data_IF_282545436105
#
_entry.id   IF_282545436105
#
_cell.length_a   1.000
_cell.length_b   1.000
_cell.length_c   1.000
_cell.angle_alpha   90.00
_cell.angle_beta   90.00
_cell.angle_gamma   90.00
#
_symmetry.space_group_name_H-M   'P 1'
#
loop_
_entity.id
_entity.type
_entity.pdbx_description
1 polymer ?
#
# COMPACT_ATOMS: atom_id res chain seq x y z
N UNK A 1 30.43 -6.83 0.53
CA UNK A 1 29.68 -7.02 2.31
C UNK A 1 27.80 -7.51 1.89
N UNK A 2 27.87 -8.85 2.53
CA UNK A 2 26.45 -8.95 2.40
C UNK A 2 25.25 -8.73 3.08
N UNK A 3 25.79 -7.42 3.54
CA UNK A 3 24.82 -6.87 4.60
C UNK A 3 23.78 -6.01 4.00
N UNK A 4 24.15 -5.53 2.91
CA UNK A 4 23.75 -4.51 1.50
C UNK A 4 22.45 -5.15 1.16
N UNK A 5 22.41 -6.82 0.89
CA UNK A 5 21.48 -7.96 0.66
C UNK A 5 20.30 -7.63 1.04
N UNK A 6 20.93 -7.76 2.56
CA UNK A 6 19.48 -7.85 4.15
C UNK A 6 19.26 -6.37 4.18
N UNK A 7 19.47 -5.48 3.07
CA UNK A 7 18.79 -3.96 3.38
C UNK A 7 17.16 -4.18 3.28
N UNK A 8 16.72 -3.95 4.16
CA UNK A 8 15.20 -3.79 3.68
C UNK A 8 14.80 -2.52 3.79
N UNK A 9 14.70 -1.38 2.61
CA UNK A 9 13.67 0.06 2.96
C UNK A 9 12.65 0.03 4.40
N UNK A 10 12.82 1.01 5.09
CA UNK A 10 12.39 0.84 6.24
C UNK A 10 10.79 0.96 6.36
N UNK A 11 10.31 2.37 4.67
CA UNK A 11 8.90 2.29 4.81
C UNK A 11 8.51 1.13 4.06
N UNK A 12 9.31 0.42 4.01
CA UNK A 12 8.38 -1.06 3.20
C UNK A 12 8.08 -1.66 4.23
N UNK A 13 8.68 -1.91 5.12
CA UNK A 13 8.38 -2.92 6.32
C UNK A 13 7.32 -1.84 7.31
N UNK A 14 7.53 -0.80 7.63
CA UNK A 14 6.66 -0.03 8.01
C UNK A 14 5.26 -0.26 7.54
N UNK A 15 5.05 0.03 5.85
CA UNK A 15 3.88 -0.39 5.20
C UNK A 15 3.44 -1.90 5.35
N UNK A 16 4.11 -2.87 5.34
CA UNK A 16 3.97 -4.06 5.53
C UNK A 16 3.01 -4.29 7.18
N UNK A 17 3.85 -3.46 8.49
CA UNK A 17 3.44 -3.28 9.38
C UNK A 17 1.97 -2.90 9.45
N UNK A 18 2.11 -1.57 9.15
CA UNK A 18 0.80 -0.49 9.15
C UNK A 18 -0.73 -1.53 8.61
N UNK A 19 -0.32 -2.26 7.38
CA UNK A 19 -1.55 -2.78 6.55
C UNK A 19 -1.66 -4.16 7.34
N UNK A 20 -0.70 -4.89 7.98
CA UNK A 20 -1.42 -5.98 8.78
C UNK A 20 -1.69 -5.66 10.33
N UNK A 21 -1.50 -4.46 10.43
CA UNK A 21 -1.94 -4.11 11.77
C UNK A 21 -3.42 -3.50 11.68
N UNK A 22 -3.74 -3.07 10.66
CA UNK A 22 -5.15 -2.54 10.27
C UNK A 22 -6.20 -4.11 10.18
N UNK A 23 -5.70 -4.86 9.17
CA UNK A 23 -6.12 -5.90 9.26
C UNK A 23 -6.50 -6.40 10.66
N UNK A 24 -5.82 -6.40 11.63
CA UNK A 24 -5.82 -6.80 12.83
C UNK A 24 -6.97 -6.56 13.42
N UNK A 25 -7.37 -5.04 13.68
CA UNK A 25 -8.13 -4.27 14.11
C UNK A 25 -9.83 -4.23 13.73
N UNK A 26 -9.60 -5.02 12.32
CA UNK A 26 -10.96 -5.39 11.55
C UNK A 26 -10.93 -3.96 10.56
N UNK A 27 -9.56 -3.20 10.11
CA UNK A 27 -10.11 -1.92 8.98
C UNK A 27 -9.44 -2.28 7.95
N UNK A 28 -9.37 -3.31 7.47
CA UNK A 28 -8.07 -3.92 6.18
C UNK A 28 -8.53 -2.93 5.28
N UNK A 29 -7.41 -2.50 4.62
CA UNK A 29 -7.69 -1.48 3.28
C UNK A 29 -8.24 -2.28 2.62
N UNK A 30 -9.25 -2.03 1.59
CA UNK A 30 -10.17 -2.77 0.50
C UNK A 30 -8.63 -2.20 -0.83
N UNK A 31 -8.54 -3.39 -1.46
CA UNK A 31 -7.54 -3.03 -1.97
C UNK A 31 -8.06 -3.86 -4.06
N UNK A 32 -9.61 -4.04 -3.66
CA UNK A 32 -10.30 -4.41 -4.96
C UNK A 32 -11.41 -3.74 -5.14
N UNK A 33 -12.09 -2.74 -4.55
CA UNK A 33 -13.00 -1.68 -4.83
C UNK A 33 -12.61 -0.56 -4.22
N UNK A 34 -12.66 0.48 -4.84
CA UNK A 34 -13.09 1.93 -4.44
C UNK A 34 -14.23 2.21 -3.21
N UNK A 35 -14.06 3.41 -2.94
CA UNK A 35 -15.13 4.58 -1.72
C UNK A 35 -16.42 4.12 -2.23
N UNK A 36 -17.08 3.94 -3.68
CA UNK A 36 -17.93 3.79 -4.25
C UNK A 36 -18.84 2.65 -4.75
N UNK A 37 -17.64 1.84 -4.14
CA UNK A 37 -17.82 0.27 -4.11
C UNK A 37 -17.67 -0.54 -5.62
N UNK A 38 -16.83 0.39 -6.43
CA UNK A 38 -16.35 -0.07 -7.73
C UNK A 38 -15.07 -0.81 -7.96
N UNK A 39 -15.19 -1.99 -8.70
CA UNK A 39 -13.58 -2.35 -8.97
C UNK A 39 -12.63 -1.12 -9.10
N UNK A 40 -11.74 -1.59 -8.76
CA UNK A 40 -10.71 -0.52 -9.46
C UNK A 40 -9.99 -1.05 -10.70
N UNK A 41 -9.54 -0.03 -10.95
CA UNK A 41 -9.55 0.00 -12.70
C UNK A 41 -8.19 0.47 -12.66
N UNK A 42 -7.48 -0.59 -13.77
CA UNK A 42 -5.74 -0.59 -13.32
C UNK A 42 -5.55 0.86 -14.59
N UNK A 43 -6.75 1.80 -15.27
CA UNK A 43 -6.08 2.50 -16.25
C UNK A 43 -6.46 4.13 -15.85
N UNK A 44 -6.85 4.27 -14.49
CA UNK A 44 -7.47 5.21 -13.39
C UNK A 44 -6.20 5.15 -12.53
N UNK A 45 -6.33 6.62 -11.58
CA UNK A 45 -5.59 7.53 -10.86
C UNK A 45 -6.26 7.37 -9.37
N UNK A 46 -5.81 7.50 -7.93
CA UNK A 46 -6.53 7.14 -6.75
C UNK A 46 -6.16 8.05 -6.19
N UNK A 47 -6.92 8.83 -5.16
CA UNK A 47 -6.52 9.55 -4.06
C UNK A 47 -6.76 8.75 -2.95
N UNK A 48 -6.16 8.73 -1.75
CA UNK A 48 -6.54 8.06 0.09
C UNK A 48 -7.19 8.74 0.43
N UNK A 49 -8.66 8.64 0.10
CA UNK A 49 -9.83 9.01 0.80
C UNK A 49 -9.89 8.87 2.59
N UNK A 50 -9.18 9.45 3.13
CA UNK A 50 -9.17 9.50 4.99
C UNK A 50 -10.39 9.31 5.24
N UNK A 51 -11.12 10.25 5.47
CA UNK A 51 -13.23 9.87 5.78
C UNK A 51 -13.50 8.74 5.27
N UNK A 52 -13.42 8.02 4.21
CA UNK A 52 -14.23 7.06 3.70
C UNK A 52 -12.97 6.00 3.98
N UNK A 53 -11.94 5.90 4.08
CA UNK A 53 -10.63 5.00 4.65
C UNK A 53 -10.70 3.63 3.67
N UNK A 54 -10.45 4.42 2.58
CA UNK A 54 -10.45 3.81 0.80
C UNK A 54 -9.73 4.43 -0.12
N UNK A 55 -9.79 3.98 -1.12
CA UNK A 55 -9.28 4.51 -3.15
C UNK A 55 -10.23 5.54 -3.46
N UNK A 56 -10.11 6.71 -3.47
CA UNK A 56 -11.14 7.22 -4.70
C UNK A 56 -10.55 7.77 -5.94
N UNK A 57 -11.36 7.71 -6.84
CA UNK A 57 -10.72 7.81 -8.38
C UNK A 57 -10.42 8.96 -7.98
N UNK A 58 -9.44 9.54 -8.92
CA UNK A 58 -9.15 11.09 -9.27
C UNK A 58 -8.30 11.12 -10.93
N UNK A 59 -8.24 12.44 -10.84
CA UNK A 59 -7.63 12.83 -12.48
C UNK A 59 -5.83 13.00 -12.57
N UNK A 60 -5.91 12.76 -11.35
CA UNK A 60 -4.03 13.12 -11.28
C UNK A 60 -3.60 12.72 -9.90
N UNK A 61 -4.28 11.56 -9.07
CA UNK A 61 -3.84 10.79 -8.03
C UNK A 61 -2.65 10.18 -8.11
N UNK A 62 -2.38 10.10 -6.62
CA UNK A 62 -0.64 9.71 -6.37
C UNK A 62 -1.09 8.42 -6.79
N UNK A 63 -1.70 7.60 -6.66
CA UNK A 63 -1.77 6.30 -6.73
C UNK A 63 -2.20 5.50 -7.82
N UNK A 64 -1.76 4.65 -8.86
CA UNK A 64 -1.79 4.06 -10.06
C UNK A 64 -2.01 2.63 -9.53
N UNK A 65 -1.88 1.92 -10.20
CA UNK A 65 -1.86 0.46 -10.69
C UNK A 65 -0.68 -0.14 -10.01
N UNK A 66 0.45 0.09 -10.14
CA UNK A 66 1.87 0.03 -9.10
C UNK A 66 1.78 0.21 -8.20
N UNK A 67 1.19 1.24 -7.45
CA UNK A 67 1.08 1.41 -5.96
C UNK A 67 -0.06 0.50 -5.69
N UNK A 68 -1.10 -0.05 -6.51
CA UNK A 68 -2.36 -0.66 -5.61
C UNK A 68 -1.39 -1.99 -5.91
N UNK A 69 -0.98 -2.65 -7.05
CA UNK A 69 0.25 -3.99 -6.97
C UNK A 69 0.52 -4.13 -5.72
N UNK A 70 1.58 -3.17 -5.25
CA UNK A 70 2.39 -3.56 -4.40
C UNK A 70 1.34 -3.42 -2.76
N UNK A 71 0.37 -2.54 -2.63
CA UNK A 71 -0.03 -2.69 -1.79
C UNK A 71 -0.85 -3.96 -1.54
N UNK A 72 -1.26 -4.54 -2.50
CA UNK A 72 -1.76 -6.03 -2.40
C UNK A 72 -0.91 -6.83 -2.01
N UNK A 73 0.42 -6.74 -2.21
CA UNK A 73 1.62 -7.68 -1.88
C UNK A 73 1.81 -7.62 -0.90
N UNK A 74 1.92 -6.42 -0.20
CA UNK A 74 2.31 -6.02 1.15
C UNK A 74 1.19 -6.64 2.45
N UNK A 75 -0.11 -6.49 1.67
CA UNK A 75 -1.50 -6.96 2.69
C UNK A 75 -1.05 -8.42 2.77
N UNK A 76 -0.69 -9.13 1.73
CA UNK A 76 -0.99 -10.39 1.36
C UNK A 76 0.31 -11.62 1.73
N UNK A 77 1.26 -10.96 1.59
CA UNK A 77 2.57 -11.90 1.52
C UNK A 77 3.30 -11.94 3.10
N UNK A 78 3.99 -12.48 3.34
CA UNK A 78 4.44 -12.56 4.74
C UNK A 78 5.78 -11.88 4.73
N UNK A 79 7.08 -10.81 5.61
CA UNK A 79 7.59 -10.17 5.72
C UNK A 79 8.91 -10.79 4.96
N UNK A 80 9.13 -12.15 4.95
CA UNK A 80 10.25 -12.49 4.20
C UNK A 80 10.31 -12.38 2.45
N UNK A 81 8.92 -12.55 2.38
CA UNK A 81 8.75 -12.39 0.45
C UNK A 81 8.91 -10.67 -0.17
N UNK A 82 8.17 -9.91 1.58
CA UNK A 82 8.26 -8.52 1.07
C UNK A 82 10.15 -8.12 0.82
N UNK A 83 10.71 -9.25 1.62
CA UNK A 83 11.96 -8.36 1.69
C UNK A 83 13.17 -8.86 0.23
N UNK A 84 12.13 -9.51 -0.45
CA UNK A 84 12.66 -9.76 -1.77
C UNK A 84 12.33 -8.79 -2.88
N UNK A 85 11.54 -8.10 -2.53
CA UNK A 85 11.20 -6.53 -3.71
C UNK A 85 11.94 -6.19 -4.25
N UNK A 86 12.47 -6.09 -5.49
CA UNK A 86 13.21 -4.56 -5.85
C UNK A 86 12.43 -3.22 -6.60
N UNK A 87 12.96 -3.05 -6.91
CA UNK A 87 12.04 -1.98 -7.88
C UNK A 87 11.29 -1.01 -7.88
N UNK A 88 10.91 -0.86 -6.11
CA UNK A 88 9.30 0.16 -5.85
C UNK A 88 9.92 1.32 -5.32
N UNK A 89 11.51 1.66 -5.31
CA UNK A 89 11.62 2.95 -4.15
C UNK A 89 10.70 4.20 -5.04
N UNK A 90 10.56 3.75 -6.43
CA UNK A 90 9.49 5.37 -6.82
C UNK A 90 8.43 5.49 -5.91
N UNK A 91 7.73 4.46 -6.05
CA UNK A 91 6.21 4.69 -5.77
C UNK A 91 6.42 4.00 -3.83
N UNK A 92 7.04 3.61 -3.28
CA UNK A 92 7.16 3.38 -1.52
C UNK A 92 6.64 4.59 -1.02
N UNK A 93 7.12 6.16 -1.42
CA UNK A 93 6.73 7.21 -0.53
C UNK A 93 4.89 7.15 -0.20
N UNK A 94 4.19 6.83 -1.31
CA UNK A 94 3.05 7.12 -1.43
C UNK A 94 2.15 6.03 -1.11
N UNK A 95 3.01 4.74 -1.45
CA UNK A 95 1.98 3.56 -0.59
C UNK A 95 2.68 3.44 0.69
N UNK A 96 3.46 4.14 1.71
CA UNK A 96 3.43 3.98 2.94
C UNK A 96 2.78 5.08 3.23
N UNK A 97 3.00 6.22 2.63
CA UNK A 97 1.82 7.19 3.27
C UNK A 97 -0.04 6.57 3.71
N UNK A 98 -0.06 5.88 2.61
CA UNK A 98 -1.30 5.26 2.29
C UNK A 98 -1.73 4.65 3.37
N UNK A 99 -0.85 3.55 3.40
CA UNK A 99 -0.75 2.81 4.93
C UNK A 99 -0.73 2.86 6.39
N UNK A 100 -0.15 4.06 6.48
CA UNK A 100 -0.02 4.86 7.69
C UNK A 100 -1.03 5.59 8.07
N UNK A 101 -1.79 6.68 6.93
CA UNK A 101 -3.21 7.37 6.84
C UNK A 101 -4.11 6.06 7.36
N UNK A 102 -4.44 4.99 6.57
CA UNK A 102 -5.37 3.96 6.90
C UNK A 102 -5.32 3.18 8.25
N UNK A 103 -3.98 2.72 9.09
CA UNK A 103 -3.51 2.22 9.90
C UNK A 103 -4.13 3.61 11.10
N UNK A 104 -3.82 4.45 11.21
CA UNK A 104 -4.24 5.82 11.84
C UNK A 104 -3.62 5.83 13.06
N UNK A 105 -2.73 5.24 12.87
CA UNK A 105 -1.28 5.74 13.80
C UNK A 105 -0.64 7.40 14.52
#
# INVERSE_FOLDING_TARGET
>A
MGLDVLTIPIQLTQAWFYLHYAELTGYELNLERDVAGRPLDETKTYIYDINEKGLRPAEQGDINANHIKLLRVLATRSIQTIAQIGGVEKILPEVWLVARQHAAI
#
